data_IF_293048770834
#
_entry.id   IF_293048770834
#
_cell.length_a   1.000
_cell.length_b   1.000
_cell.length_c   1.000
_cell.angle_alpha   90.00
_cell.angle_beta   90.00
_cell.angle_gamma   90.00
#
_symmetry.space_group_name_H-M   'P 1'
#
loop_
_entity.id
_entity.type
_entity.pdbx_description
1 polymer ?
#
# COMPACT_ATOMS: atom_id res chain seq x y z
N UNK A 1 9.69 15.33 9.73
CA UNK A 1 8.47 14.65 8.91
C UNK A 1 8.58 14.31 7.44
N UNK A 2 8.55 12.91 7.03
CA UNK A 2 8.33 12.50 5.32
C UNK A 2 6.76 12.39 5.49
N UNK A 3 6.21 12.30 4.70
CA UNK A 3 4.61 11.65 3.73
C UNK A 3 5.06 10.55 3.24
N UNK A 4 4.41 9.46 2.99
CA UNK A 4 4.39 8.03 2.84
C UNK A 4 3.28 7.69 2.02
N UNK A 5 3.39 6.96 1.21
CA UNK A 5 2.16 6.65 0.65
C UNK A 5 2.46 4.91 0.12
N UNK A 6 1.56 3.99 0.61
CA UNK A 6 1.72 2.45 0.56
C UNK A 6 0.62 2.45 -0.67
N UNK A 7 1.35 1.68 -2.11
CA UNK A 7 0.09 1.52 -2.81
C UNK A 7 0.58 -0.36 -2.85
N UNK A 8 -0.52 -0.86 -3.07
CA UNK A 8 -0.01 -2.15 -3.12
C UNK A 8 -0.98 -2.70 -4.52
N UNK A 9 0.24 -3.12 -5.45
CA UNK A 9 -0.34 -3.47 -6.64
C UNK A 9 -0.72 -4.89 -6.25
N UNK A 10 -1.98 -5.27 -7.16
CA UNK A 10 -2.39 -6.53 -7.29
C UNK A 10 -4.19 -7.08 -7.52
N UNK A 11 -4.02 -7.88 -8.36
CA UNK A 11 -5.57 -8.20 -8.94
C UNK A 11 -6.12 -8.83 -7.99
N UNK A 12 -5.90 -9.79 -7.03
CA UNK A 12 -6.52 -10.75 -6.01
C UNK A 12 -6.25 -9.95 -4.76
N UNK A 13 -5.55 -9.06 -4.76
CA UNK A 13 -5.66 -7.87 -3.40
C UNK A 13 -6.93 -7.10 -3.78
N UNK A 14 -6.97 -6.28 -4.98
CA UNK A 14 -8.08 -5.83 -5.58
C UNK A 14 -9.38 -6.46 -5.74
N UNK A 15 -9.16 -7.30 -5.91
CA UNK A 15 -10.80 -8.45 -6.11
C UNK A 15 -11.18 -9.04 -4.71
N UNK A 16 -10.26 -8.76 -3.63
CA UNK A 16 -10.50 -9.42 -2.19
C UNK A 16 -10.25 -10.54 -1.72
N UNK A 17 -9.56 -11.61 -2.89
CA UNK A 17 -9.33 -12.90 -2.73
C UNK A 17 -8.15 -12.67 -1.64
N UNK A 18 -7.47 -11.62 -1.45
CA UNK A 18 -6.21 -11.95 -0.59
C UNK A 18 -5.66 -10.38 0.42
N UNK A 19 -6.19 -10.56 1.05
CA UNK A 19 -5.68 -9.53 2.06
C UNK A 19 -4.14 -9.06 1.91
N UNK A 20 -4.14 -7.71 2.24
CA UNK A 20 -2.64 -6.93 1.69
C UNK A 20 -2.08 -7.00 2.93
N UNK A 21 -1.49 -8.23 3.72
CA UNK A 21 0.00 -8.14 4.68
C UNK A 21 1.27 -7.67 4.41
N UNK A 22 1.38 -7.66 2.94
CA UNK A 22 2.73 -6.71 2.97
C UNK A 22 2.21 -5.41 3.19
N UNK A 23 1.30 -4.51 2.56
CA UNK A 23 1.56 -3.00 2.83
C UNK A 23 1.07 -2.87 4.67
N UNK A 24 0.31 -3.72 5.64
CA UNK A 24 0.20 -3.93 6.53
C UNK A 24 1.73 -3.62 7.41
N UNK A 25 2.99 -4.90 7.22
CA UNK A 25 3.61 -5.41 7.57
C UNK A 25 5.10 -3.68 6.85
N UNK A 26 4.88 -3.01 5.67
CA UNK A 26 5.65 -1.79 5.83
C UNK A 26 5.00 -1.27 6.85
N UNK A 27 3.59 -0.24 6.66
CA UNK A 27 2.99 0.37 7.46
C UNK A 27 3.17 0.17 9.19
N UNK A 28 3.34 -0.60 9.68
CA UNK A 28 3.91 -1.12 10.83
C UNK A 28 5.52 -1.13 10.97
N UNK A 29 6.56 -0.94 9.77
CA UNK A 29 7.84 -1.04 10.25
C UNK A 29 8.07 0.72 9.95
N UNK A 30 7.27 1.42 8.90
CA UNK A 30 7.05 2.79 9.28
C UNK A 30 6.71 3.38 10.82
N UNK A 31 5.94 2.83 11.49
CA UNK A 31 5.39 3.30 12.89
C UNK A 31 6.96 3.90 13.35
N UNK A 32 7.92 3.26 13.33
CA UNK A 32 9.15 3.58 14.23
C UNK A 32 10.23 4.97 13.70
N UNK A 33 10.05 5.68 12.62
CA UNK A 33 10.15 6.89 11.70
C UNK A 33 9.34 7.96 12.12
N UNK A 34 9.74 9.42 11.96
CA UNK A 34 9.62 10.98 12.16
C UNK A 34 8.67 10.46 10.71
N UNK A 35 7.46 9.91 10.66
CA UNK A 35 6.74 10.11 8.80
C UNK A 35 5.47 9.48 9.64
N UNK A 36 4.55 10.14 7.81
CA UNK A 36 3.16 9.83 8.63
C UNK A 36 2.71 8.99 7.23
N UNK A 37 1.78 8.27 6.97
CA UNK A 37 1.56 7.43 5.97
C UNK A 37 0.12 8.01 5.72
N UNK A 38 -0.34 9.01 5.07
CA UNK A 38 -0.97 10.00 4.24
C UNK A 38 -2.08 9.08 3.54
N UNK A 39 -1.66 8.28 2.49
CA UNK A 39 -2.46 7.19 1.52
C UNK A 39 -2.05 5.73 2.05
N UNK A 40 -3.26 4.92 1.89
CA UNK A 40 -2.87 3.51 1.63
C UNK A 40 -3.65 2.89 0.92
N UNK A 41 -3.40 2.23 -0.29
CA UNK A 41 -4.36 1.77 -1.42
C UNK A 41 -3.79 0.38 -1.54
N UNK A 42 -4.59 -0.56 -2.33
CA UNK A 42 -4.75 -1.57 -3.18
C UNK A 42 -5.16 -1.01 -4.56
N UNK A 43 -4.99 -1.43 -5.37
CA UNK A 43 -5.26 -0.98 -7.33
C UNK A 43 -4.29 -2.55 -7.89
N UNK A 44 -5.53 -2.86 -8.91
CA UNK A 44 -5.02 -3.81 -9.87
C UNK A 44 -3.74 -3.93 -10.57
N UNK A 45 -3.26 -5.06 -11.53
CA UNK A 45 -2.48 -4.61 -11.97
C UNK A 45 -2.37 -3.98 -13.29
N UNK A 46 -2.88 -3.01 -13.21
CA UNK A 46 -3.31 -2.68 -14.82
C UNK A 46 -2.46 -1.41 -14.82
N UNK A 47 -1.91 -1.21 -16.65
CA UNK A 47 -0.58 -0.47 -16.12
C UNK A 47 -0.66 1.76 -16.62
N UNK A 48 -1.87 1.29 -16.95
CA UNK A 48 -3.18 2.93 -16.45
C UNK A 48 -3.58 3.36 -15.26
N UNK A 49 -3.67 2.31 -14.28
CA UNK A 49 -3.82 2.93 -13.05
C UNK A 49 -2.84 3.29 -12.08
N UNK A 50 -1.53 2.26 -12.58
CA UNK A 50 -0.42 2.72 -12.17
C UNK A 50 0.43 3.84 -12.54
N UNK A 51 0.45 4.31 -13.35
CA UNK A 51 1.13 5.45 -13.90
C UNK A 51 0.48 6.88 -13.40
#
# INVERSE_FOLDING_TARGET
MLNIGILTISDKGWHGQRYDESGKAIRDSLSLLDASVVKYEVIPDEADVIA
#
